data_IF_957313497330
#
_entry.id   IF_957313497330
#
_cell.length_a   1.000
_cell.length_b   1.000
_cell.length_c   1.000
_cell.angle_alpha   90.00
_cell.angle_beta   90.00
_cell.angle_gamma   90.00
#
_symmetry.space_group_name_H-M   'P 1'
#
loop_
_entity.id
_entity.type
_entity.pdbx_description
1 polymer ?
#
# COMPACT_ATOMS: atom_id res chain seq x y z
N UNK A 1 3.55 -12.10 -2.69
CA UNK A 1 1.95 -12.76 -3.40
C UNK A 1 2.18 -13.60 -4.30
N UNK A 2 1.35 -14.85 -4.15
CA UNK A 2 1.22 -16.03 -4.74
C UNK A 2 -0.05 -15.51 -5.89
N UNK A 3 -0.50 -16.78 -6.77
CA UNK A 3 -1.50 -16.78 -7.46
C UNK A 3 -1.60 -15.81 -8.48
N UNK A 4 -2.73 -14.88 -8.90
CA UNK A 4 -3.38 -14.43 -9.75
C UNK A 4 -2.42 -12.94 -9.77
N UNK A 5 -2.70 -12.22 -8.94
CA UNK A 5 -1.88 -11.19 -8.39
C UNK A 5 -0.38 -11.34 -8.20
N UNK A 6 0.29 -11.69 -8.22
CA UNK A 6 1.86 -12.34 -8.12
C UNK A 6 2.63 -11.29 -9.06
N UNK A 7 2.08 -12.01 -10.13
CA UNK A 7 2.96 -11.43 -12.02
C UNK A 7 2.12 -9.86 -12.06
N UNK A 8 1.62 -9.42 -11.19
CA UNK A 8 1.36 -7.91 -11.43
C UNK A 8 1.96 -7.21 -10.45
N UNK A 9 1.94 -7.66 -9.42
CA UNK A 9 2.28 -6.91 -8.19
C UNK A 9 3.21 -7.51 -7.34
N UNK A 10 3.15 -8.55 -7.28
CA UNK A 10 4.08 -9.12 -5.85
C UNK A 10 5.52 -9.52 -6.60
N UNK A 11 5.53 -9.74 -7.95
CA UNK A 11 7.01 -9.98 -8.51
C UNK A 11 7.33 -8.64 -8.69
N UNK A 12 6.80 -7.73 -9.24
CA UNK A 12 7.53 -6.12 -9.71
C UNK A 12 7.99 -5.54 -8.55
N UNK A 13 7.06 -5.92 -7.02
CA UNK A 13 7.31 -4.93 -5.71
C UNK A 13 8.61 -5.57 -5.58
N UNK A 14 8.58 -7.07 -5.19
CA UNK A 14 9.96 -7.93 -4.45
C UNK A 14 11.02 -7.23 -5.68
N UNK A 15 11.15 -7.33 -6.88
CA UNK A 15 12.02 -6.96 -7.86
C UNK A 15 12.58 -5.41 -7.53
N UNK A 16 12.06 -4.33 -7.62
CA UNK A 16 12.01 -2.97 -7.98
C UNK A 16 12.36 -2.89 -5.96
N UNK A 17 11.77 -3.53 -5.04
CA UNK A 17 12.65 -3.43 -3.57
C UNK A 17 14.35 -4.19 -3.50
N UNK A 18 14.40 -5.01 -3.89
CA UNK A 18 15.50 -5.04 -4.68
C UNK A 18 16.51 -4.66 -4.75
N UNK A 19 16.26 -3.77 -5.88
CA UNK A 19 17.17 -3.24 -6.79
C UNK A 19 17.23 -1.60 -5.62
N UNK A 20 17.04 -1.53 -4.98
CA UNK A 20 17.02 -0.52 -4.20
C UNK A 20 17.73 -0.61 -3.26
N UNK A 21 17.39 -1.91 -2.62
CA UNK A 21 18.13 -2.52 -1.20
C UNK A 21 19.49 -2.37 -1.78
N UNK A 22 19.71 -3.23 -3.02
CA UNK A 22 21.24 -3.11 -3.45
C UNK A 22 21.75 -1.69 -3.46
N UNK A 23 21.34 -0.78 -4.67
CA UNK A 23 22.20 0.28 -4.15
C UNK A 23 21.92 1.28 -3.25
N UNK A 24 20.97 1.07 -2.45
CA UNK A 24 21.27 1.55 -0.70
C UNK A 24 22.43 0.85 -0.59
N UNK A 25 22.37 0.03 -0.52
CA UNK A 25 23.82 -0.92 0.43
C UNK A 25 25.07 -0.82 -0.49
N UNK A 26 25.33 -0.30 -1.46
CA UNK A 26 26.41 -0.55 -2.79
C UNK A 26 26.37 1.34 -2.69
N UNK A 27 25.81 2.24 -2.31
CA UNK A 27 25.95 3.75 -2.00
C UNK A 27 26.11 3.91 -3.95
N UNK A 28 25.13 3.31 -4.55
CA UNK A 28 24.74 3.86 -5.69
C UNK A 28 23.92 4.36 -6.16
N UNK A 29 22.83 4.99 -5.02
CA UNK A 29 22.03 5.72 -5.24
C UNK A 29 22.03 7.32 -5.49
N UNK A 30 21.28 7.61 -6.82
CA UNK A 30 21.20 9.33 -7.08
C UNK A 30 21.32 10.06 -5.33
N UNK A 31 21.92 11.15 -5.76
CA UNK A 31 22.08 12.45 -4.43
C UNK A 31 20.55 12.29 -4.25
N UNK A 32 20.06 13.14 -2.98
CA UNK A 32 21.44 12.88 -1.52
C UNK A 32 20.98 11.87 -1.00
N UNK A 33 20.91 10.44 -1.59
CA UNK A 33 20.54 9.07 -1.48
C UNK A 33 21.76 8.32 -1.84
N UNK A 34 23.16 8.90 -1.97
CA UNK A 34 24.15 8.35 -2.44
C UNK A 34 25.30 7.57 -1.32
N UNK A 35 24.71 7.81 -0.10
CA UNK A 35 25.57 7.03 1.08
C UNK A 35 25.51 6.24 0.98
N UNK A 36 26.52 4.97 1.39
CA UNK A 36 26.70 3.58 1.81
C UNK A 36 25.38 3.26 2.77
N UNK A 37 24.39 2.14 2.36
CA UNK A 37 23.77 1.90 3.54
C UNK A 37 22.95 2.63 3.87
N UNK A 38 22.02 2.38 5.07
CA UNK A 38 20.71 3.08 5.79
C UNK A 38 21.57 3.72 6.94
N UNK A 39 22.19 4.98 7.33
CA UNK A 39 22.55 5.92 8.09
C UNK A 39 24.18 4.96 8.52
N UNK A 40 24.77 4.04 7.45
CA UNK A 40 26.04 3.45 7.13
C UNK A 40 25.57 1.89 7.40
N UNK A 41 24.59 1.24 8.14
CA UNK A 41 24.11 0.48 8.76
C UNK A 41 23.65 -0.51 7.09
N UNK A 42 23.81 -1.81 6.70
CA UNK A 42 23.63 -2.53 5.38
C UNK A 42 22.24 -2.99 6.17
N UNK A 43 21.26 -2.59 4.74
CA UNK A 43 20.00 -3.34 4.62
C UNK A 43 20.04 -4.61 4.57
N UNK A 44 19.57 -5.55 5.26
CA UNK A 44 19.08 -6.95 5.23
C UNK A 44 17.74 -7.34 5.24
N UNK A 45 17.32 -7.31 3.68
CA UNK A 45 16.06 -7.70 3.60
C UNK A 45 15.19 -9.07 4.16
N UNK A 46 14.59 -9.75 4.45
CA UNK A 46 13.55 -10.53 4.98
C UNK A 46 11.87 -10.39 3.92
N UNK A 47 12.03 -11.15 2.72
CA UNK A 47 10.62 -10.94 2.04
C UNK A 47 9.48 -12.15 2.47
N UNK A 48 8.17 -11.96 2.35
CA UNK A 48 6.88 -12.93 2.83
C UNK A 48 5.84 -12.65 1.86
N UNK A 49 5.37 -13.79 1.46
CA UNK A 49 4.10 -13.66 0.72
C UNK A 49 2.87 -12.98 1.25
N UNK A 50 2.27 -12.04 1.04
CA UNK A 50 1.32 -11.36 1.49
C UNK A 50 -0.72 -11.82 1.45
N UNK A 51 -0.23 -13.25 0.47
CA UNK A 51 -1.20 -14.02 0.16
C UNK A 51 -2.06 -14.60 1.95
N UNK A 52 -3.14 -14.97 1.88
CA UNK A 52 -3.84 -15.70 2.66
C UNK A 52 -4.68 -14.77 3.90
N UNK A 53 -4.93 -13.70 3.29
CA UNK A 53 -5.43 -12.70 4.19
C UNK A 53 -5.36 -11.69 5.73
N UNK A 54 -6.04 -11.40 6.01
CA UNK A 54 -5.56 -10.19 6.72
C UNK A 54 -5.27 -10.91 8.51
N UNK A 55 -5.97 -11.91 8.88
CA UNK A 55 -5.56 -13.09 9.90
C UNK A 55 -4.39 -13.50 9.51
N UNK A 56 -4.15 -13.97 8.79
CA UNK A 56 -2.62 -14.91 8.28
C UNK A 56 -1.58 -13.63 8.29
N UNK A 57 -1.96 -12.37 8.03
CA UNK A 57 -0.79 -11.51 7.99
C UNK A 57 -0.63 -10.19 9.33
N UNK A 58 -1.28 -10.87 9.84
CA UNK A 58 -1.68 -10.42 11.32
C UNK A 58 -0.45 -11.29 12.22
N UNK A 59 -0.52 -12.50 12.15
CA UNK A 59 0.34 -13.45 12.62
C UNK A 59 2.00 -13.49 12.23
N UNK A 60 1.78 -13.11 10.88
CA UNK A 60 3.49 -13.01 10.61
C UNK A 60 3.62 -11.37 10.46
N UNK A 61 3.47 -10.62 10.71
CA UNK A 61 3.64 -9.42 11.31
C UNK A 61 3.97 -9.21 12.75
N UNK A 62 3.84 -10.00 13.48
CA UNK A 62 4.05 -9.97 14.68
C UNK A 62 5.00 -11.14 14.88
N UNK A 63 5.51 -12.23 14.08
CA UNK A 63 6.42 -13.00 14.03
C UNK A 63 7.71 -12.64 13.29
N UNK A 64 7.35 -11.36 12.67
CA UNK A 64 8.45 -10.21 12.29
C UNK A 64 9.10 -9.56 13.52
N UNK A 65 7.93 -9.05 13.81
CA UNK A 65 8.53 -8.14 15.00
C UNK A 65 8.95 -9.01 16.18
N UNK A 66 8.38 -9.41 16.90
CA UNK A 66 8.84 -10.02 18.14
C UNK A 66 9.66 -10.97 18.05
N UNK A 67 9.67 -12.28 16.96
CA UNK A 67 10.24 -13.41 16.48
C UNK A 67 12.24 -12.72 15.87
N UNK A 68 11.80 -12.38 14.69
CA UNK A 68 12.84 -12.13 13.72
C UNK A 68 13.40 -10.77 14.06
N UNK A 69 12.69 -9.71 15.10
CA UNK A 69 13.34 -8.31 15.72
C UNK A 69 13.99 -7.53 14.33
N UNK A 70 12.45 -7.40 13.12
CA UNK A 70 13.46 -7.07 12.36
C UNK A 70 12.96 -4.95 12.73
N UNK A 71 13.05 -3.94 11.80
CA UNK A 71 13.44 -2.69 12.37
C UNK A 71 12.32 -1.76 11.67
N UNK A 72 12.28 -2.31 10.90
CA UNK A 72 11.26 -1.69 10.24
C UNK A 72 9.97 -2.45 9.16
N UNK A 73 8.82 -2.11 8.39
CA UNK A 73 8.15 -2.90 7.66
C UNK A 73 7.80 -2.46 6.23
N UNK A 74 7.91 -2.63 5.03
CA UNK A 74 7.25 -2.10 4.02
C UNK A 74 6.36 -2.94 3.37
N UNK A 75 5.88 -2.99 2.82
CA UNK A 75 4.89 -3.55 1.36
C UNK A 75 3.43 -3.32 1.98
N UNK A 76 2.42 -4.47 1.60
CA UNK A 76 0.87 -4.57 1.55
C UNK A 76 0.43 -3.67 0.27
N UNK A 77 -0.21 -4.18 -0.16
CA UNK A 77 -0.79 -4.21 -1.55
C UNK A 77 -2.32 -4.10 -1.14
N UNK A 78 -2.88 -5.39 -0.72
CA UNK A 78 -4.33 -5.70 -0.35
C UNK A 78 -4.49 -4.24 0.77
N UNK A 79 -5.54 -3.37 0.91
CA UNK A 79 -6.31 -2.26 1.05
C UNK A 79 -6.52 -3.10 2.86
N UNK A 80 -7.45 -4.19 2.45
CA UNK A 80 -7.68 -5.39 3.60
C UNK A 80 -6.63 -5.71 4.58
N UNK A 81 -5.46 -6.40 3.98
CA UNK A 81 -4.41 -6.47 5.30
C UNK A 81 -3.83 -5.29 5.72
N UNK A 82 -3.44 -3.92 4.73
CA UNK A 82 -3.40 -2.91 5.45
C UNK A 82 -4.43 -2.51 6.58
N UNK A 83 -5.50 -2.72 6.53
CA UNK A 83 -6.63 -2.19 7.70
C UNK A 83 -6.50 -3.15 8.70
N UNK A 84 -5.82 -4.46 8.59
CA UNK A 84 -6.03 -5.11 9.71
C UNK A 84 -4.23 -4.83 10.63
N UNK A 85 -3.36 -4.82 9.63
CA UNK A 85 -1.69 -4.25 10.49
C UNK A 85 -1.58 -3.31 10.56
N UNK A 86 -2.54 -1.96 10.35
CA UNK A 86 -2.10 -0.63 10.62
C UNK A 86 -2.56 -0.89 12.02
N UNK A 87 -3.61 -1.23 12.94
CA UNK A 87 -3.87 -1.12 14.49
C UNK A 87 -2.16 -2.23 15.13
N UNK A 88 -2.14 -3.49 14.25
CA UNK A 88 -1.10 -4.00 14.75
C UNK A 88 0.25 -3.09 14.65
N UNK A 89 0.74 -2.26 14.06
CA UNK A 89 1.81 -1.70 13.76
C UNK A 89 2.05 -0.64 14.31
N UNK A 90 0.86 0.03 15.31
CA UNK A 90 0.93 1.12 15.57
C UNK A 90 0.91 0.35 17.52
N UNK A 91 0.39 -0.37 17.84
CA UNK A 91 0.49 -0.82 19.37
C UNK A 91 1.87 -1.91 19.36
N UNK A 92 2.68 -2.35 18.44
CA UNK A 92 3.89 -2.68 18.59
C UNK A 92 5.06 -1.10 18.10
N UNK A 93 4.46 -0.60 18.03
CA UNK A 93 5.30 0.65 17.56
C UNK A 93 6.87 0.09 16.50
N UNK A 94 5.57 -0.50 15.38
CA UNK A 94 6.75 -0.88 14.60
C UNK A 94 6.64 0.54 13.29
N UNK A 95 7.89 0.83 12.92
CA UNK A 95 7.44 1.83 11.59
C UNK A 95 7.51 0.93 10.54
N UNK A 96 6.09 1.25 9.82
CA UNK A 96 5.46 0.08 8.70
C UNK A 96 5.17 1.04 7.93
N UNK A 97 5.64 1.68 6.61
CA UNK A 97 5.75 2.20 5.21
C UNK A 97 4.51 1.15 4.32
N UNK A 98 3.19 1.58 3.99
CA UNK A 98 2.30 0.82 3.46
C UNK A 98 2.93 1.70 1.82
N UNK A 99 3.22 0.54 0.86
CA UNK A 99 3.60 1.07 -0.67
C UNK A 99 2.29 1.78 -1.32
N UNK A 100 0.96 0.17 -1.63
CA UNK A 100 -0.02 0.28 -2.41
C UNK A 100 -1.35 -0.02 -2.11
N UNK A 101 -1.32 -0.39 -1.04
CA UNK A 101 -3.00 -0.21 -0.21
C UNK A 101 -3.50 1.82 -0.13
N UNK A 102 -5.00 1.34 -1.47
CA UNK A 102 -5.34 2.81 -1.61
C UNK A 102 -6.60 3.25 -0.43
N UNK A 103 -6.94 2.42 0.10
CA UNK A 103 -7.91 2.63 0.92
C UNK A 103 -7.69 4.12 1.86
N UNK A 104 -8.71 5.16 2.11
CA UNK A 104 -8.82 5.99 2.64
C UNK A 104 -9.07 6.00 4.36
N UNK A 105 -9.72 5.13 4.46
CA UNK A 105 -10.04 4.41 6.07
C UNK A 105 -8.71 4.23 6.92
N UNK A 106 -7.49 4.17 6.43
CA UNK A 106 -6.42 3.62 7.04
C UNK A 106 -6.01 5.02 8.06
N UNK A 107 -6.31 6.00 7.54
CA UNK A 107 -5.93 7.48 8.23
C UNK A 107 -7.23 8.18 8.34
N UNK A 108 -8.16 7.59 7.92
CA UNK A 108 -9.35 8.77 8.15
C UNK A 108 -10.19 7.93 9.53
N UNK A 109 -10.18 6.85 9.70
CA UNK A 109 -10.84 6.23 11.09
C UNK A 109 -10.21 6.72 12.12
N UNK A 110 -8.19 6.24 12.18
CA UNK A 110 -7.39 6.81 13.24
C UNK A 110 -6.35 7.13 12.73
N UNK A 111 -5.81 8.59 13.13
CA UNK A 111 -4.30 8.68 12.99
C UNK A 111 -3.46 7.72 13.85
N UNK A 112 -2.23 7.17 12.97
CA UNK A 112 -1.41 6.32 13.69
C UNK A 112 0.19 6.81 13.41
N UNK A 113 0.70 6.44 14.62
CA UNK A 113 1.70 7.02 14.74
C UNK A 113 3.43 6.54 14.12
N UNK A 114 2.68 5.44 13.81
CA UNK A 114 3.93 4.25 13.31
C UNK A 114 3.79 3.86 11.40
N UNK A 115 2.61 4.35 11.21
CA UNK A 115 2.10 3.61 9.93
C UNK A 115 2.59 5.20 9.26
N UNK A 116 2.85 4.78 7.88
CA UNK A 116 3.41 5.58 6.56
C UNK A 116 3.04 4.98 5.51
N UNK A 117 2.16 5.91 4.50
CA UNK A 117 1.59 5.19 2.91
C UNK A 117 2.31 6.00 2.21
N UNK A 118 2.80 5.50 1.00
CA UNK A 118 3.79 6.45 0.03
C UNK A 118 3.03 6.89 -1.19
N UNK A 119 1.67 6.06 -1.28
CA UNK A 119 1.05 5.85 -2.88
C UNK A 119 -0.31 7.11 -2.27
N UNK A 120 -0.98 7.37 -3.47
CA UNK A 120 -2.52 8.25 -3.76
C UNK A 120 -3.58 7.09 -2.61
N UNK A 121 -4.53 7.84 -2.73
CA UNK A 121 -5.51 6.98 -2.44
C UNK A 121 -6.75 7.44 -3.57
N UNK A 122 -7.86 6.10 -3.16
CA UNK A 122 -9.09 5.62 -3.81
C UNK A 122 -9.94 7.23 -3.85
N UNK A 123 -10.18 8.08 -3.31
CA UNK A 123 -10.27 9.05 -2.85
C UNK A 123 -9.85 10.23 -4.46
N UNK A 124 -8.73 10.53 -4.37
CA UNK A 124 -8.02 11.12 -5.72
C UNK A 124 -8.17 10.62 -6.78
N UNK A 125 -7.86 9.18 -6.80
CA UNK A 125 -8.04 8.37 -8.07
C UNK A 125 -9.77 8.28 -8.62
N UNK A 126 -10.43 8.26 -7.70
CA UNK A 126 -11.94 7.94 -8.41
C UNK A 126 -12.85 9.56 -8.18
N UNK A 127 -12.32 10.56 -8.00
CA UNK A 127 -12.78 11.65 -8.20
C UNK A 127 -11.90 12.32 -9.54
N UNK A 128 -10.93 12.30 -10.03
CA UNK A 128 -9.93 12.34 -11.26
C UNK A 128 -11.15 11.27 -12.08
N UNK A 129 -11.02 10.30 -11.84
CA UNK A 129 -12.22 9.45 -12.91
C UNK A 129 -13.67 10.07 -13.21
N UNK A 130 -14.15 10.30 -12.03
CA UNK A 130 -15.40 10.81 -11.95
C UNK A 130 -15.24 12.12 -13.54
N UNK A 131 -14.82 13.13 -12.96
CA UNK A 131 -14.03 14.38 -13.48
C UNK A 131 -13.69 14.35 -15.25
N UNK A 132 -13.17 13.03 -15.30
CA UNK A 132 -13.07 12.71 -16.80
C UNK A 132 -13.95 12.75 -17.34
N UNK A 133 -15.17 11.23 -16.77
CA UNK A 133 -16.48 11.08 -17.12
C UNK A 133 -17.20 12.47 -18.03
N UNK A 134 -18.02 13.15 -16.82
CA UNK A 134 -18.14 14.35 -17.13
C UNK A 134 -17.50 14.94 -18.14
N UNK A 135 -16.41 15.53 -18.56
CA UNK A 135 -15.59 16.52 -19.31
C UNK A 135 -15.79 15.53 -20.59
N UNK A 136 -15.59 14.33 -21.03
CA UNK A 136 -15.91 13.65 -21.84
C UNK A 136 -17.01 12.80 -22.46
N UNK A 137 -17.80 12.75 -21.60
CA UNK A 137 -19.20 12.66 -21.28
C UNK A 137 -20.23 13.55 -21.38
N UNK A 138 -20.87 14.49 -21.46
CA UNK A 138 -21.49 16.01 -20.62
C UNK A 138 -22.73 15.27 -20.59
N UNK A 139 -23.02 14.54 -22.17
CA UNK A 139 -24.93 14.28 -22.43
C UNK A 139 -25.16 13.06 -21.57
N UNK A 140 -24.65 12.21 -21.53
CA UNK A 140 -24.84 10.58 -20.48
C UNK A 140 -24.70 10.94 -19.20
N UNK A 141 -26.20 10.31 -18.67
CA UNK A 141 -27.08 10.22 -17.54
C UNK A 141 -26.94 9.32 -17.08
N UNK A 142 -26.67 7.94 -17.22
CA UNK A 142 -26.61 6.69 -16.89
C UNK A 142 -25.06 6.07 -16.80
N UNK A 143 -24.51 5.59 -15.89
CA UNK A 143 -23.44 4.55 -15.76
C UNK A 143 -23.63 3.68 -14.79
N UNK A 144 -22.68 3.03 -14.76
CA UNK A 144 -22.63 1.34 -14.08
C UNK A 144 -21.42 0.96 -13.67
N UNK A 145 -20.94 0.79 -12.52
CA UNK A 145 -19.50 0.70 -12.13
C UNK A 145 -19.40 -1.53 -11.69
N UNK A 146 -18.28 -1.99 -12.22
CA UNK A 146 -17.71 -2.94 -11.62
C UNK A 146 -16.64 -3.24 -10.75
N UNK A 147 -16.61 -3.11 -9.90
CA UNK A 147 -15.47 -3.45 -8.45
C UNK A 147 -15.63 -4.67 -7.90
N UNK A 148 -14.33 -4.54 -7.63
CA UNK A 148 -13.78 -5.80 -6.71
C UNK A 148 -14.28 -5.44 -4.90
N UNK A 149 -15.05 -7.03 -5.03
CA UNK A 149 -15.20 -6.46 -3.61
C UNK A 149 -14.40 -6.71 -1.86
N UNK A 150 -13.81 -5.84 -2.01
CA UNK A 150 -12.97 -6.03 -0.97
C UNK A 150 -12.19 -4.45 -0.80
N UNK A 151 -11.79 -3.93 0.33
CA UNK A 151 -11.75 -2.75 0.92
C UNK A 151 -11.62 -1.91 -0.25
N UNK A 152 -10.54 -2.11 -1.00
CA UNK A 152 -10.01 -0.99 -2.14
C UNK A 152 -10.97 -0.36 -2.99
N UNK A 153 -11.67 -1.90 -3.42
CA UNK A 153 -12.90 -1.55 -4.60
C UNK A 153 -14.34 -0.90 -4.01
N UNK A 154 -14.53 -1.18 -2.83
CA UNK A 154 -15.82 -0.21 -2.16
C UNK A 154 -15.41 0.98 -1.76
N UNK A 155 -14.08 1.16 -1.56
CA UNK A 155 -13.84 2.84 -1.24
C UNK A 155 -13.95 4.12 -3.01
N UNK A 156 -13.34 2.51 -3.72
CA UNK A 156 -13.10 3.23 -5.27
C UNK A 156 -13.79 3.82 -5.93
N UNK A 157 -15.34 2.36 -5.57
CA UNK A 157 -16.66 2.99 -6.07
C UNK A 157 -17.53 3.99 -5.39
N UNK A 158 -17.58 3.93 -4.42
CA UNK A 158 -18.17 5.02 -3.63
C UNK A 158 -17.79 6.74 -3.81
N UNK A 159 -16.18 6.80 -3.56
CA UNK A 159 -15.70 7.81 -4.04
C UNK A 159 -16.36 8.11 -5.52
N UNK A 160 -16.12 7.49 -6.20
CA UNK A 160 -16.53 7.91 -7.42
C UNK A 160 -17.88 8.01 -7.94
N UNK A 161 -18.69 7.62 -7.66
CA UNK A 161 -20.31 7.69 -7.12
C UNK A 161 -20.85 9.05 -6.65
N UNK A 162 -19.69 9.16 -5.30
CA UNK A 162 -19.59 10.67 -4.98
C UNK A 162 -19.61 12.19 -6.07
N UNK A 163 -18.36 11.40 -6.82
CA UNK A 163 -18.28 12.55 -7.75
C UNK A 163 -18.72 12.48 -8.35
N UNK A 164 -19.40 11.73 -9.43
CA UNK A 164 -20.31 11.84 -9.92
C UNK A 164 -21.76 12.37 -9.80
N UNK A 165 -21.96 12.52 -8.64
CA UNK A 165 -23.10 13.10 -7.79
C UNK A 165 -22.80 14.69 -7.87
N UNK A 166 -21.90 14.97 -7.21
CA UNK A 166 -21.45 16.62 -6.78
C UNK A 166 -21.16 17.35 -8.62
N UNK A 167 -20.59 16.65 -9.24
CA UNK A 167 -19.98 17.30 -10.70
C UNK A 167 -21.65 17.10 -11.84
#
# INVERSE_FOLDING_TARGET
>A
LTGPAAGVFGVPAKQGAQIVIDAINNGTMPAPYNTQGFAGAKMNPVFSDESGGGTKQVSLFRDFVEKQKVDAMIGYISSGNCMAIGPIADELKMLTVFSTCGTPRLYEEKLRSHVFRTQANAVGDSLAAARYIVDMYPNEKNYTGINQNYAWGQDSYKFFELGMKQM
#
